data_IF_016269461039
#
_entry.id   IF_016269461039
#
_cell.length_a   1.000
_cell.length_b   1.000
_cell.length_c   1.000
_cell.angle_alpha   90.00
_cell.angle_beta   90.00
_cell.angle_gamma   90.00
#
_symmetry.space_group_name_H-M   'P 1'
#
loop_
_entity.id
_entity.type
_entity.pdbx_description
1 polymer ?
#
# COMPACT_ATOMS: atom_id res chain seq x y z
N UNK A 1 28.30 -11.65 13.01
CA UNK A 1 26.91 -11.13 13.42
C UNK A 1 25.73 -11.98 13.64
N UNK A 2 25.72 -12.73 12.39
CA UNK A 2 24.90 -13.90 11.99
C UNK A 2 25.42 -15.26 12.23
N UNK A 3 26.88 -14.99 12.03
CA UNK A 3 27.73 -16.58 12.51
C UNK A 3 27.19 -16.92 13.95
N UNK A 4 27.73 -15.85 15.22
CA UNK A 4 27.97 -15.86 16.32
C UNK A 4 26.18 -16.41 16.76
N UNK A 5 25.72 -15.75 16.46
CA UNK A 5 23.82 -16.08 16.62
C UNK A 5 23.45 -17.02 16.43
N UNK A 6 23.78 -17.90 15.25
CA UNK A 6 23.93 -19.35 14.90
C UNK A 6 24.53 -20.37 15.56
N UNK A 7 25.54 -19.89 15.83
CA UNK A 7 26.55 -20.61 17.12
C UNK A 7 25.68 -20.82 18.06
N UNK A 8 24.87 -19.66 18.75
CA UNK A 8 23.97 -19.60 20.21
C UNK A 8 23.02 -20.26 20.20
N UNK A 9 22.44 -19.96 18.82
CA UNK A 9 21.37 -21.28 18.72
C UNK A 9 21.24 -22.40 18.33
N UNK A 10 22.28 -23.04 18.57
CA UNK A 10 22.72 -24.60 18.53
C UNK A 10 23.01 -24.76 19.76
N UNK A 11 23.91 -24.04 20.67
CA UNK A 11 24.40 -23.87 21.71
C UNK A 11 22.79 -23.98 23.12
N UNK A 12 21.94 -23.19 22.83
CA UNK A 12 20.95 -23.25 23.44
C UNK A 12 19.42 -23.64 22.58
N UNK A 13 18.72 -24.35 22.73
CA UNK A 13 17.44 -25.47 22.42
C UNK A 13 16.44 -24.45 23.10
N UNK A 14 16.65 -23.56 24.02
CA UNK A 14 15.32 -22.97 23.93
C UNK A 14 15.47 -21.56 23.70
N UNK A 15 16.16 -20.84 23.14
CA UNK A 15 16.91 -19.86 22.44
C UNK A 15 16.32 -20.05 20.75
N UNK A 16 16.79 -21.28 20.31
CA UNK A 16 16.06 -21.90 18.78
C UNK A 16 14.58 -21.94 18.76
N UNK A 17 13.87 -22.60 19.97
CA UNK A 17 12.55 -22.53 20.06
C UNK A 17 12.29 -21.38 19.97
N UNK A 18 12.09 -20.63 21.11
CA UNK A 18 11.62 -18.71 21.02
C UNK A 18 11.82 -18.59 19.27
N UNK A 19 12.72 -18.35 18.93
CA UNK A 19 13.11 -17.61 17.71
C UNK A 19 12.42 -18.39 16.86
N UNK A 20 12.07 -20.00 16.29
CA UNK A 20 11.22 -20.76 15.54
C UNK A 20 9.73 -20.32 15.99
N UNK A 21 9.35 -19.70 17.30
CA UNK A 21 8.15 -19.10 17.87
C UNK A 21 7.74 -17.72 16.82
N UNK A 22 8.78 -16.74 17.67
CA UNK A 22 9.19 -15.52 17.08
C UNK A 22 8.40 -15.54 15.30
N UNK A 23 9.23 -16.38 14.56
CA UNK A 23 9.14 -16.45 13.26
C UNK A 23 8.47 -16.73 12.81
N UNK A 24 7.17 -17.83 13.51
CA UNK A 24 5.83 -18.11 13.35
C UNK A 24 4.84 -16.84 14.05
N UNK A 25 4.90 -16.13 14.55
CA UNK A 25 4.09 -15.05 14.96
C UNK A 25 4.20 -14.30 13.97
N UNK A 26 5.61 -14.08 13.32
CA UNK A 26 5.52 -12.83 12.00
C UNK A 26 4.74 -13.40 11.17
N UNK A 27 5.15 -14.42 10.86
CA UNK A 27 4.68 -15.19 9.80
C UNK A 27 3.17 -15.31 9.49
N UNK A 28 2.24 -15.45 10.73
CA UNK A 28 1.03 -15.34 10.97
C UNK A 28 0.62 -14.21 10.80
N UNK A 29 0.99 -12.96 11.53
CA UNK A 29 0.79 -11.40 11.24
C UNK A 29 1.33 -11.02 9.74
N UNK A 30 2.48 -11.62 9.25
CA UNK A 30 2.18 -11.42 7.37
C UNK A 30 1.16 -12.21 6.61
N UNK A 31 0.77 -12.90 7.26
CA UNK A 31 -0.08 -13.97 6.17
C UNK A 31 -1.31 -13.10 6.63
N UNK A 32 -1.59 -12.30 7.83
CA UNK A 32 -2.94 -12.54 7.76
C UNK A 32 -3.21 -10.88 7.15
N UNK A 33 -2.19 -10.20 7.05
CA UNK A 33 -2.35 -9.16 5.55
C UNK A 33 -3.06 -9.81 4.25
N UNK A 34 -4.43 -10.17 4.60
CA UNK A 34 -5.31 -10.21 3.22
C UNK A 34 -4.89 -8.88 2.11
N UNK A 35 -4.15 -9.65 1.00
CA UNK A 35 -3.96 -8.63 0.33
C UNK A 35 -5.37 -8.69 -1.06
N UNK A 36 -6.34 -7.87 -1.02
CA UNK A 36 -7.16 -7.85 -1.72
C UNK A 36 -7.02 -7.30 -3.09
N UNK A 37 -7.57 -8.63 -4.28
CA UNK A 37 -7.52 -8.01 -5.30
C UNK A 37 -7.53 -6.78 -6.28
N UNK A 38 -8.25 -5.92 -5.05
CA UNK A 38 -8.56 -4.54 -5.95
C UNK A 38 -7.39 -3.88 -5.12
N UNK A 39 -6.24 -3.87 -4.62
CA UNK A 39 -4.96 -3.63 -4.31
C UNK A 39 -3.69 -4.10 -5.13
N UNK A 40 -4.07 -5.14 -6.02
CA UNK A 40 -3.34 -5.99 -6.96
C UNK A 40 -2.89 -5.19 -8.02
N UNK A 41 -2.14 -4.44 -8.57
CA UNK A 41 -1.67 -3.81 -9.34
C UNK A 41 -0.93 -4.95 -10.29
N UNK A 42 -1.18 -5.08 -11.50
CA UNK A 42 -0.64 -6.00 -12.96
C UNK A 42 0.11 -5.53 -13.94
N UNK A 43 1.37 -6.10 -14.07
CA UNK A 43 1.90 -4.98 -15.30
C UNK A 43 2.13 -6.35 -16.27
N UNK A 44 2.59 -6.19 -17.62
CA UNK A 44 3.69 -6.86 -18.52
C UNK A 44 5.12 -6.62 -18.36
N UNK A 45 5.68 -7.25 -18.17
CA UNK A 45 6.96 -6.76 -18.06
C UNK A 45 7.78 -7.67 -19.36
N UNK A 46 8.64 -7.07 -20.56
CA UNK A 46 9.31 -7.47 -21.01
C UNK A 46 10.84 -7.43 -20.43
N UNK A 47 11.23 -8.97 -20.61
CA UNK A 47 12.79 -9.14 -19.69
C UNK A 47 13.75 -9.05 -21.18
N UNK A 48 14.78 -8.83 -20.80
CA UNK A 48 16.53 -8.87 -21.38
C UNK A 48 16.09 -9.69 -22.71
N UNK A 49 16.14 -10.96 -22.02
CA UNK A 49 15.86 -12.01 -23.10
C UNK A 49 14.50 -12.27 -24.22
N UNK A 50 13.95 -11.03 -23.87
CA UNK A 50 12.74 -10.98 -24.98
C UNK A 50 11.59 -11.20 -24.36
N UNK A 51 10.98 -12.09 -23.63
CA UNK A 51 9.94 -12.74 -23.00
C UNK A 51 9.46 -11.85 -22.33
N UNK A 52 7.72 -12.11 -22.51
CA UNK A 52 6.94 -11.02 -21.67
C UNK A 52 6.29 -11.66 -20.93
N UNK A 53 6.54 -11.28 -19.67
CA UNK A 53 5.75 -12.04 -18.09
C UNK A 53 5.18 -10.77 -17.38
N UNK A 54 3.93 -11.59 -16.86
CA UNK A 54 3.04 -11.03 -15.82
C UNK A 54 3.59 -10.98 -14.45
N UNK A 55 3.96 -9.55 -13.67
CA UNK A 55 4.22 -8.98 -12.65
C UNK A 55 3.20 -8.42 -12.09
N UNK A 56 3.01 -8.75 -10.49
CA UNK A 56 2.27 -7.92 -10.20
C UNK A 56 2.44 -7.56 -8.38
N UNK A 57 2.28 -6.96 -7.91
CA UNK A 57 2.39 -6.14 -6.50
C UNK A 57 1.15 -5.19 -6.16
N UNK A 58 1.93 -4.54 -4.93
CA UNK A 58 0.78 -3.14 -4.18
C UNK A 58 0.23 -2.06 -5.15
N UNK A 59 -0.88 -1.58 -5.25
CA UNK A 59 -1.01 -0.70 -6.02
C UNK A 59 -0.22 0.99 -6.36
N UNK A 60 0.37 0.76 -4.73
CA UNK A 60 1.14 1.64 -4.24
C UNK A 60 2.57 2.16 -5.15
N UNK A 61 2.91 0.98 -5.87
CA UNK A 61 3.94 1.67 -6.13
C UNK A 61 3.74 1.50 -8.03
N UNK A 62 4.50 2.39 -8.60
CA UNK A 62 4.19 3.45 -9.79
C UNK A 62 4.38 2.11 -11.01
N UNK A 63 5.32 1.54 -10.73
CA UNK A 63 6.09 0.62 -12.04
C UNK A 63 6.87 -0.85 -10.91
N UNK A 64 7.21 -1.68 -12.24
CA UNK A 64 7.65 -3.28 -11.63
C UNK A 64 8.85 -2.85 -10.91
N UNK A 65 9.79 -2.32 -11.33
CA UNK A 65 11.00 -2.52 -10.65
C UNK A 65 11.18 -1.67 -9.37
N UNK A 66 9.95 -0.45 -8.75
CA UNK A 66 10.07 0.24 -7.66
C UNK A 66 9.37 -0.90 -6.47
N UNK A 67 8.71 -1.76 -7.17
CA UNK A 67 8.24 -3.03 -6.14
C UNK A 67 9.04 -4.05 -6.01
N UNK A 68 10.60 -3.90 -6.49
CA UNK A 68 11.27 -4.85 -6.21
C UNK A 68 11.17 -6.52 -7.34
N UNK A 69 10.40 -6.06 -8.00
CA UNK A 69 11.00 -7.27 -9.50
C UNK A 69 11.76 -6.86 -10.25
N UNK A 70 13.19 -6.95 -9.71
CA UNK A 70 13.86 -6.32 -10.50
C UNK A 70 15.20 -7.30 -11.14
N UNK A 71 14.94 -8.74 -10.51
CA UNK A 71 15.35 -10.12 -10.76
C UNK A 71 13.99 -10.90 -11.16
N UNK A 72 13.76 -11.39 -12.84
CA UNK A 72 12.67 -12.25 -12.64
C UNK A 72 13.85 -13.42 -13.51
N UNK A 73 13.14 -14.76 -13.07
CA UNK A 73 13.50 -15.77 -14.09
C UNK A 73 12.40 -15.44 -15.15
N UNK A 74 12.86 -16.44 -16.28
CA UNK A 74 11.93 -16.29 -17.59
C UNK A 74 11.51 -17.67 -17.54
N UNK A 75 10.35 -17.97 -17.93
CA UNK A 75 9.79 -19.13 -17.77
C UNK A 75 9.74 -19.86 -19.12
N UNK A 76 10.43 -19.90 -20.16
CA UNK A 76 10.60 -19.91 -21.49
C UNK A 76 11.73 -20.06 -21.75
N UNK A 77 12.98 -19.03 -21.24
CA UNK A 77 14.23 -19.57 -21.41
C UNK A 77 14.82 -20.17 -19.97
N UNK A 78 14.08 -20.54 -18.99
CA UNK A 78 14.75 -20.69 -17.97
C UNK A 78 16.33 -19.93 -16.95
N UNK A 79 16.13 -18.87 -17.97
CA UNK A 79 17.44 -17.57 -17.19
C UNK A 79 16.68 -17.18 -16.29
N UNK A 80 17.31 -17.03 -15.07
CA UNK A 80 17.33 -16.12 -13.71
C UNK A 80 18.13 -14.67 -13.99
N UNK A 81 17.39 -13.89 -13.00
CA UNK A 81 18.19 -12.64 -12.93
C UNK A 81 18.17 -11.74 -14.26
N UNK A 82 17.10 -12.11 -14.97
CA UNK A 82 16.99 -11.05 -16.22
C UNK A 82 16.38 -9.67 -15.65
N UNK A 83 16.51 -9.06 -16.06
CA UNK A 83 16.41 -7.41 -15.72
C UNK A 83 15.11 -7.06 -16.84
N UNK A 84 14.24 -6.30 -16.53
CA UNK A 84 12.95 -5.63 -16.51
C UNK A 84 13.22 -4.42 -18.27
N UNK A 85 12.86 -4.64 -19.14
CA UNK A 85 13.30 -3.52 -19.85
C UNK A 85 12.46 -3.02 -20.48
N UNK A 86 11.43 -3.44 -20.54
CA UNK A 86 9.88 -2.79 -20.54
C UNK A 86 8.38 -3.25 -19.70
N UNK A 87 8.25 -2.26 -19.82
CA UNK A 87 6.86 -2.82 -18.85
C UNK A 87 5.64 -1.95 -19.65
N UNK A 88 4.10 -2.61 -19.33
CA UNK A 88 2.92 -1.81 -19.55
C UNK A 88 1.71 -2.31 -18.44
N UNK A 89 1.29 -1.11 -18.44
CA UNK A 89 0.30 -1.27 -17.07
C UNK A 89 -1.05 -2.21 -17.58
N UNK A 90 -1.32 -3.64 -16.95
CA UNK A 90 -2.67 -3.88 -17.37
C UNK A 90 -3.86 -3.53 -16.36
N UNK A 91 -3.49 -3.03 -15.24
CA UNK A 91 -4.56 -2.59 -14.28
C UNK A 91 -4.66 -3.57 -13.01
N UNK A 92 -5.53 -3.39 -12.36
CA UNK A 92 -5.96 -3.58 -10.77
C UNK A 92 -6.43 -5.16 -11.25
N UNK A 93 -6.20 -6.27 -10.30
CA UNK A 93 -6.49 -7.62 -10.52
C UNK A 93 -8.16 -7.52 -9.86
N UNK A 94 -8.54 -6.75 -8.77
CA UNK A 94 -9.74 -6.55 -8.97
C UNK A 94 -10.70 -5.39 -9.30
N UNK A 95 -11.94 -5.09 -9.13
CA UNK A 95 -12.79 -4.05 -9.49
C UNK A 95 -12.12 -3.00 -7.70
N UNK A 96 -12.33 -1.69 -8.16
CA UNK A 96 -11.61 -1.06 -6.60
C UNK A 96 -13.38 -1.51 -6.03
N UNK A 97 -13.88 -1.40 -4.73
CA UNK A 97 -14.46 -1.44 -3.82
C UNK A 97 -15.24 -0.12 -4.08
N UNK A 98 -16.73 0.24 -4.59
CA UNK A 98 -17.20 1.21 -4.37
C UNK A 98 -17.36 1.60 -3.08
N UNK A 99 -17.03 3.29 -2.83
CA UNK A 99 -16.94 3.03 -1.69
C UNK A 99 -18.72 3.35 -1.01
N UNK A 100 -18.70 2.64 0.11
CA UNK A 100 -20.05 2.71 0.84
C UNK A 100 -20.63 3.48 1.06
N UNK A 101 -21.76 3.68 -0.29
CA UNK A 101 -22.58 4.88 -0.10
C UNK A 101 -22.72 5.65 1.47
N UNK A 102 -23.05 6.78 1.77
CA UNK A 102 -23.74 7.32 2.90
C UNK A 102 -24.61 7.14 3.16
N UNK A 103 -25.62 6.27 4.35
CA UNK A 103 -26.59 6.16 4.92
C UNK A 103 -27.60 7.58 4.43
N UNK A 104 -28.88 7.51 3.81
CA UNK A 104 -29.80 8.11 3.03
C UNK A 104 -30.14 9.28 4.74
N UNK A 105 -29.88 8.88 5.53
CA UNK A 105 -30.14 10.32 6.93
C UNK A 105 -28.80 11.56 6.94
N UNK A 106 -27.66 10.81 6.05
CA UNK A 106 -26.94 11.77 5.95
C UNK A 106 -26.34 12.51 4.61
N UNK A 107 -27.22 13.09 3.92
CA UNK A 107 -27.57 13.77 2.81
C UNK A 107 -27.71 15.06 3.29
N UNK A 108 -26.75 15.90 4.38
CA UNK A 108 -26.74 16.95 4.70
C UNK A 108 -27.82 17.65 3.72
N UNK A 109 -28.72 18.20 3.77
CA UNK A 109 -29.71 19.09 2.66
C UNK A 109 -28.22 20.69 2.74
N UNK A 110 -27.77 20.29 0.88
CA UNK A 110 -27.23 21.25 0.99
C UNK A 110 -28.16 22.63 1.28
N UNK A 111 -26.72 23.37 2.34
CA UNK A 111 -27.68 24.36 3.03
C UNK A 111 -27.64 25.81 1.46
N UNK A 112 -29.54 26.46 1.55
CA UNK A 112 -29.44 27.41 0.63
C UNK A 112 -28.26 28.43 0.27
N UNK A 113 -27.81 29.02 -0.59
CA UNK A 113 -26.89 30.12 -0.65
C UNK A 113 -27.52 31.28 0.44
N UNK A 114 -28.64 31.53 0.73
CA UNK A 114 -29.20 32.44 1.64
C UNK A 114 -28.34 31.98 3.12
N UNK A 115 -28.86 30.79 3.50
CA UNK A 115 -27.98 30.30 4.36
C UNK A 115 -26.48 30.19 4.59
N UNK A 116 -25.53 30.29 3.54
CA UNK A 116 -24.14 30.27 3.30
C UNK A 116 -23.74 31.63 3.41
N UNK A 117 -24.82 32.87 2.49
CA UNK A 117 -24.53 34.06 2.86
C UNK A 117 -24.53 34.40 4.62
N UNK A 118 -25.62 33.89 5.12
CA UNK A 118 -25.75 34.46 6.27
C UNK A 118 -24.44 33.88 7.25
N UNK A 119 -24.12 32.94 6.75
CA UNK A 119 -23.12 31.94 8.20
C UNK A 119 -21.67 32.73 7.86
N UNK A 120 -21.39 33.18 6.46
CA UNK A 120 -19.81 33.77 6.03
C UNK A 120 -20.19 34.88 6.98
N UNK A 121 -21.41 36.00 6.78
CA UNK A 121 -21.21 37.12 7.68
C UNK A 121 -21.01 36.88 8.96
N UNK A 122 -21.40 35.84 9.67
CA UNK A 122 -21.47 35.63 10.86
C UNK A 122 -19.51 35.22 11.37
N UNK A 123 -19.24 34.24 9.91
CA UNK A 123 -18.12 34.47 10.69
C UNK A 123 -16.72 35.30 10.44
N UNK A 124 -17.14 36.08 8.98
CA UNK A 124 -16.31 37.01 9.14
C UNK A 124 -16.40 37.91 10.54
N UNK A 125 -17.95 38.27 10.73
CA UNK A 125 -17.83 38.90 11.82
C UNK A 125 -17.17 38.64 13.25
N UNK A 126 -17.27 36.89 13.45
CA UNK A 126 -16.09 36.84 14.43
C UNK A 126 -14.93 36.46 14.02
N UNK A 127 -14.38 36.76 13.29
CA UNK A 127 -12.87 36.69 12.03
C UNK A 127 -12.53 38.11 12.81
N UNK A 128 -12.84 39.00 12.66
CA UNK A 128 -12.91 40.16 13.08
C UNK A 128 -12.72 40.97 14.15
N UNK A 129 -13.58 40.18 15.32
CA UNK A 129 -13.69 39.37 16.69
C UNK A 129 -12.43 39.34 17.25
N UNK A 130 -12.14 38.35 16.85
CA UNK A 130 -10.78 37.14 16.62
C UNK A 130 -9.65 38.17 16.42
N UNK A 131 -9.74 38.42 15.30
CA UNK A 131 -8.29 39.63 15.31
C UNK A 131 -7.88 40.48 15.93
N UNK A 132 -9.51 41.93 16.36
CA UNK A 132 -9.14 42.77 17.14
C UNK A 132 -8.73 42.48 18.61
N UNK A 133 -9.27 40.97 19.07
CA UNK A 133 -8.18 40.90 20.55
C UNK A 133 -6.90 40.35 20.08
N UNK A 134 -6.03 41.36 20.53
CA UNK A 134 -5.07 41.05 21.16
C UNK A 134 -4.22 39.60 21.39
N UNK A 135 -3.84 39.30 21.13
CA UNK A 135 -3.10 37.46 21.56
C UNK A 135 -2.39 38.33 22.66
N UNK A 136 -2.44 37.54 24.01
CA UNK A 136 -1.65 37.79 25.00
C UNK A 136 -0.07 37.72 25.03
#
# INVERSE_FOLDING_TARGET
MADEDFAKCQADPAMAEHRRQTFEEVAKLISSFERHDHEIMRWRARLYCGHIVETQAHYSHSDPIAAGAYTKRCPECEVEDLTIVAYEPIGLLGERPEPPQPPPSQLRKRPTRAELEQRVAALEEENKRLRAKPSP
#
